data_IF_480855491495
#
_entry.id   IF_480855491495
#
_cell.length_a   1.000
_cell.length_b   1.000
_cell.length_c   1.000
_cell.angle_alpha   90.00
_cell.angle_beta   90.00
_cell.angle_gamma   90.00
#
_symmetry.space_group_name_H-M   'P 1'
#
loop_
_entity.id
_entity.type
_entity.pdbx_description
1 polymer ?
#
# COMPACT_ATOMS: atom_id res chain seq x y z
N UNK A 1 -11.76 11.23 14.88
CA UNK A 1 -11.43 10.20 14.28
C UNK A 1 -11.08 9.25 14.56
N UNK A 2 -11.66 8.04 12.70
CA UNK A 2 -12.27 6.79 12.65
C UNK A 2 -11.36 5.93 13.28
N UNK A 3 -12.29 4.66 13.63
CA UNK A 3 -11.57 3.57 14.13
C UNK A 3 -10.75 2.87 13.02
N UNK A 4 -10.53 1.63 13.07
CA UNK A 4 -9.78 0.86 12.68
C UNK A 4 -9.85 0.55 11.25
N UNK A 5 -11.24 0.02 11.17
CA UNK A 5 -12.00 -0.54 9.90
C UNK A 5 -11.69 0.74 8.76
N UNK A 6 -12.46 1.56 9.36
CA UNK A 6 -13.02 3.01 8.66
C UNK A 6 -12.19 3.68 8.12
N UNK A 7 -11.15 3.53 8.80
CA UNK A 7 -9.49 4.30 8.42
C UNK A 7 -9.08 3.41 7.25
N UNK A 8 -9.12 2.11 7.70
CA UNK A 8 -8.04 1.44 6.09
C UNK A 8 -8.91 0.77 4.54
N UNK A 9 -10.21 1.63 4.91
CA UNK A 9 -11.12 1.87 4.18
C UNK A 9 -10.95 2.76 2.84
N UNK A 10 -10.86 3.91 4.20
CA UNK A 10 -11.11 5.44 3.60
C UNK A 10 -9.60 5.26 2.91
N UNK A 11 -8.68 5.35 3.85
CA UNK A 11 -6.85 5.45 3.27
C UNK A 11 -6.61 4.38 1.65
N UNK A 12 -7.46 3.72 1.23
CA UNK A 12 -7.36 3.06 0.12
C UNK A 12 -7.89 4.58 -1.30
N UNK A 13 -8.42 5.44 -0.44
CA UNK A 13 -8.89 6.35 -2.32
C UNK A 13 -7.99 8.01 -1.60
N UNK A 14 -7.63 8.04 -0.57
CA UNK A 14 -6.90 9.52 -0.08
C UNK A 14 -5.75 9.70 -0.12
N UNK A 15 -5.06 8.09 0.03
CA UNK A 15 -3.46 8.18 -0.45
C UNK A 15 -2.85 8.51 -1.95
N UNK A 16 -3.80 8.59 -3.22
CA UNK A 16 -3.76 8.92 -4.80
C UNK A 16 -2.82 7.54 -5.21
N UNK A 17 -2.70 6.72 -4.37
CA UNK A 17 -1.62 5.71 -5.06
C UNK A 17 -2.14 4.43 -6.06
N UNK A 18 -3.51 4.72 -6.22
CA UNK A 18 -4.49 4.01 -7.38
C UNK A 18 -3.76 4.81 -8.73
N UNK A 19 -4.29 6.19 -8.53
CA UNK A 19 -3.63 7.36 -9.28
C UNK A 19 -2.43 7.24 -10.19
N UNK A 20 -1.47 6.70 -9.23
CA UNK A 20 0.37 6.34 -9.21
C UNK A 20 -0.01 4.79 -9.83
N UNK A 21 -0.86 3.87 -9.81
CA UNK A 21 -0.48 2.86 -10.68
C UNK A 21 -1.00 3.13 -11.62
N UNK A 22 -2.10 4.09 -12.08
CA UNK A 22 -2.51 4.35 -13.60
C UNK A 22 -1.42 5.10 -14.31
N UNK A 23 -0.85 5.86 -13.41
CA UNK A 23 0.18 6.57 -14.19
C UNK A 23 1.26 5.77 -14.93
N UNK A 24 1.90 4.34 -13.75
CA UNK A 24 2.70 3.43 -14.02
C UNK A 24 2.61 2.76 -15.66
N UNK A 25 0.84 2.57 -15.41
CA UNK A 25 1.03 1.55 -16.66
C UNK A 25 1.03 2.69 -17.91
N UNK A 26 0.54 3.87 -17.96
CA UNK A 26 0.16 4.99 -18.94
C UNK A 26 2.23 5.51 -19.73
N UNK A 27 3.21 5.33 -18.51
CA UNK A 27 4.16 5.83 -19.13
C UNK A 27 5.17 4.66 -19.61
N UNK A 28 4.73 3.89 -19.46
CA UNK A 28 5.34 2.43 -20.14
C UNK A 28 4.57 1.72 -21.42
N UNK A 29 3.21 2.10 -21.48
CA UNK A 29 2.20 1.56 -22.15
C UNK A 29 2.12 0.16 -22.02
N UNK A 30 2.39 -0.26 -20.89
CA UNK A 30 2.05 -1.55 -20.12
C UNK A 30 0.95 -1.55 -19.82
N UNK A 31 -0.20 -1.83 -20.80
CA UNK A 31 -1.87 -1.98 -20.49
C UNK A 31 -2.05 -2.97 -20.13
N UNK A 32 -2.43 -3.85 -18.98
CA UNK A 32 -2.44 -5.26 -18.70
C UNK A 32 -4.55 -5.45 -18.91
N UNK A 33 -5.12 -5.99 -19.77
CA UNK A 33 -6.22 -6.34 -20.39
C UNK A 33 -7.22 -6.36 -19.45
N UNK A 34 -8.98 -5.75 -19.55
CA UNK A 34 -9.93 -6.14 -18.73
C UNK A 34 -10.01 -7.40 -17.79
N UNK A 35 -10.13 -8.29 -18.79
CA UNK A 35 -10.00 -9.55 -18.36
C UNK A 35 -9.21 -10.27 -18.13
N UNK A 36 -7.31 -10.01 -17.82
CA UNK A 36 -6.59 -10.19 -17.25
C UNK A 36 -6.57 -9.73 -15.68
N UNK A 37 -8.12 -8.50 -15.21
CA UNK A 37 -7.68 -8.25 -14.29
C UNK A 37 -8.63 -8.91 -13.20
N UNK A 38 -8.82 -10.33 -12.97
CA UNK A 38 -9.81 -11.08 -11.96
C UNK A 38 -9.34 -11.04 -10.78
N UNK A 39 -10.31 -11.34 -9.76
CA UNK A 39 -10.27 -11.03 -8.47
C UNK A 39 -8.88 -11.03 -7.49
N UNK A 40 -7.99 -11.89 -8.05
CA UNK A 40 -6.88 -12.21 -7.42
C UNK A 40 -5.66 -10.42 -7.87
N UNK A 41 -5.84 -10.52 -8.85
CA UNK A 41 -5.35 -9.17 -9.85
C UNK A 41 -5.44 -7.89 -8.97
N UNK A 42 -6.69 -7.90 -8.58
CA UNK A 42 -6.87 -6.70 -8.20
C UNK A 42 -7.10 -6.48 -6.75
N UNK A 43 -6.90 -7.93 -5.98
CA UNK A 43 -6.61 -8.10 -4.68
C UNK A 43 -5.02 -7.81 -4.29
N UNK A 44 -4.23 -8.14 -5.36
CA UNK A 44 -2.87 -7.50 -5.51
C UNK A 44 -2.91 -6.49 -5.13
N UNK A 45 -3.08 -5.74 -6.07
CA UNK A 45 -3.13 -4.53 -6.75
C UNK A 45 -3.96 -3.40 -4.83
N UNK A 46 -4.58 -4.35 -4.46
CA UNK A 46 -5.59 -3.42 -3.05
C UNK A 46 -4.37 -3.59 -2.01
N UNK A 47 -3.66 -4.75 -1.60
CA UNK A 47 -2.43 -5.05 -1.28
C UNK A 47 -1.03 -4.12 -1.33
N UNK A 48 -1.16 -3.97 -2.62
CA UNK A 48 0.29 -2.89 -2.94
C UNK A 48 -0.33 -1.60 -2.06
N UNK A 49 -1.41 -0.82 -2.31
CA UNK A 49 -2.20 0.14 -2.27
C UNK A 49 -2.15 0.47 -0.77
N UNK A 50 -2.42 -0.58 -0.24
CA UNK A 50 -2.37 -0.72 1.63
C UNK A 50 -1.16 -0.24 2.48
N UNK A 51 0.43 -1.50 1.20
CA UNK A 51 1.17 -1.34 1.99
C UNK A 51 2.23 0.15 1.63
N UNK A 52 1.81 0.66 0.61
CA UNK A 52 2.53 2.04 0.24
C UNK A 52 1.69 3.01 1.55
N UNK A 53 0.16 3.01 1.39
CA UNK A 53 0.29 4.19 2.74
C UNK A 53 0.62 3.75 3.85
N UNK A 54 0.32 2.40 4.38
CA UNK A 54 0.70 2.20 5.70
C UNK A 54 2.13 2.44 6.03
N UNK A 55 3.08 2.50 4.91
CA UNK A 55 4.08 2.63 5.42
C UNK A 55 4.74 4.70 4.75
N UNK A 56 3.70 4.75 4.03
CA UNK A 56 4.04 6.49 4.62
C UNK A 56 3.41 6.64 5.85
N UNK A 57 2.42 6.56 6.47
CA UNK A 57 1.82 6.49 7.87
C UNK A 57 2.73 6.24 9.06
N UNK A 58 3.64 5.09 8.54
CA UNK A 58 4.60 4.90 9.55
C UNK A 58 6.17 6.05 9.54
N UNK A 59 6.27 6.51 8.48
CA UNK A 59 7.34 7.50 8.32
C UNK A 59 7.05 8.80 8.52
N UNK A 60 5.75 9.41 8.44
CA UNK A 60 4.80 10.85 8.62
C UNK A 60 4.49 10.96 10.15
N UNK A 61 4.48 9.86 10.78
CA UNK A 61 3.71 10.10 11.82
C UNK A 61 4.12 11.02 13.09
N UNK A 62 5.40 11.16 13.05
CA UNK A 62 5.83 12.08 13.97
C UNK A 62 5.63 13.48 13.36
N UNK A 63 6.27 13.86 11.83
CA UNK A 63 5.60 15.19 11.58
C UNK A 63 4.03 15.22 11.77
N UNK A 64 3.17 14.73 11.08
CA UNK A 64 1.77 14.32 11.59
C UNK A 64 0.86 14.85 12.76
N UNK A 65 1.49 14.32 14.19
CA UNK A 65 1.46 14.52 15.29
C UNK A 65 2.13 15.87 15.75
N UNK A 66 3.48 16.32 15.06
CA UNK A 66 3.76 17.89 15.16
C UNK A 66 2.23 18.65 15.03
N UNK A 67 2.26 18.44 13.59
CA UNK A 67 0.88 18.98 13.22
C UNK A 67 -0.25 18.78 13.09
N UNK A 68 -0.89 18.09 14.36
CA UNK A 68 -2.31 17.58 14.62
C UNK A 68 -2.75 17.14 13.75
N UNK A 69 -2.14 16.77 12.79
CA UNK A 69 -3.23 16.05 11.92
C UNK A 69 -3.47 14.28 12.57
N UNK A 70 -4.92 13.91 12.05
CA UNK A 70 -5.44 12.96 12.92
C UNK A 70 -5.70 11.52 12.23
N UNK A 71 -5.01 11.64 10.60
CA UNK A 71 -6.00 11.12 9.65
C UNK A 71 -4.48 9.65 9.47
N UNK A 72 -3.94 9.09 10.38
CA UNK A 72 -2.87 8.13 10.36
C UNK A 72 -3.09 7.01 10.94
N UNK A 73 -2.82 5.56 10.28
CA UNK A 73 -3.92 4.07 10.84
C UNK A 73 -2.75 4.07 12.74
N UNK A 74 -1.45 4.30 12.81
CA UNK A 74 -1.13 4.47 14.37
C UNK A 74 -1.95 5.33 15.16
N UNK A 75 -2.52 6.13 14.85
CA UNK A 75 -3.34 6.89 15.95
C UNK A 75 -4.85 6.41 16.48
N UNK A 76 -5.23 5.46 14.75
CA UNK A 76 -6.71 5.06 14.68
C UNK A 76 -6.28 3.40 15.60
N UNK A 77 -5.42 3.29 15.99
CA UNK A 77 -4.92 2.07 16.41
C UNK A 77 -4.35 2.28 17.90
N UNK A 78 -3.89 3.06 18.31
CA UNK A 78 -3.99 4.16 19.48
C UNK A 78 -5.21 4.33 20.15
N UNK A 79 -6.07 4.67 19.49
CA UNK A 79 -7.32 5.30 20.08
C UNK A 79 -8.11 3.42 20.33
N UNK A 80 -8.64 2.86 19.19
CA UNK A 80 -9.11 1.89 19.75
C UNK A 80 -9.30 1.34 20.78
N UNK A 81 -7.46 0.59 20.29
CA UNK A 81 -6.86 -0.17 21.54
C UNK A 81 -6.51 0.39 22.61
N UNK A 82 -6.73 1.45 22.74
CA UNK A 82 -6.64 2.24 24.46
C UNK A 82 -4.71 1.97 24.89
N UNK A 83 -3.78 2.02 23.95
CA UNK A 83 -2.39 1.93 23.95
C UNK A 83 -1.48 3.02 23.45
N UNK A 84 -0.59 2.56 24.05
CA UNK A 84 0.45 4.24 23.35
C UNK A 84 0.99 4.31 22.54
N UNK A 85 1.52 5.54 22.15
CA UNK A 85 1.66 5.04 20.33
C UNK A 85 3.08 4.52 20.03
N UNK A 86 3.62 4.15 21.12
CA UNK A 86 4.64 2.89 20.04
C UNK A 86 4.18 1.37 20.28
N UNK A 87 3.44 0.99 21.22
CA UNK A 87 2.20 -0.06 21.05
C UNK A 87 1.65 -0.14 19.77
N UNK A 88 0.85 1.14 19.44
CA UNK A 88 -0.05 1.11 18.51
C UNK A 88 1.49 1.34 16.74
N UNK A 89 2.58 2.02 16.96
CA UNK A 89 3.16 1.77 16.13
C UNK A 89 3.79 0.64 15.68
N UNK A 90 4.15 -0.36 17.06
CA UNK A 90 4.29 -1.63 16.36
C UNK A 90 3.56 -2.51 16.17
N UNK A 91 1.90 -2.38 16.43
CA UNK A 91 0.68 -3.25 15.69
C UNK A 91 1.02 -3.05 14.16
N UNK A 92 1.11 -1.74 14.10
CA UNK A 92 0.93 -1.53 12.65
C UNK A 92 2.11 -1.88 11.87
N UNK A 93 3.55 -1.89 12.19
CA UNK A 93 4.09 -2.29 11.70
C UNK A 93 4.32 -3.82 11.49
N UNK A 94 3.47 -4.68 12.50
CA UNK A 94 3.61 -5.88 12.32
C UNK A 94 2.09 -6.28 11.35
N UNK A 95 1.25 -5.82 11.24
CA UNK A 95 0.19 -5.70 10.40
C UNK A 95 0.73 -4.96 8.66
N UNK A 96 1.54 -4.43 8.60
CA UNK A 96 2.45 -3.76 7.55
C UNK A 96 2.85 -5.31 7.17
N UNK A 97 3.73 -6.13 7.50
CA UNK A 97 4.48 -6.98 7.41
C UNK A 97 3.62 -8.37 6.76
N UNK A 98 2.42 -8.53 7.75
CA UNK A 98 1.57 -9.55 7.24
C UNK A 98 1.21 -9.75 5.70
N UNK A 99 0.43 -7.74 5.70
CA UNK A 99 0.20 -7.34 4.40
C UNK A 99 1.28 -7.51 3.22
N UNK A 100 2.53 -7.21 3.54
CA UNK A 100 3.78 -7.47 2.37
C UNK A 100 3.78 -9.49 1.99
N UNK A 101 3.40 -10.19 3.14
CA UNK A 101 3.30 -11.53 3.05
C UNK A 101 2.30 -12.13 2.29
N UNK A 102 1.27 -11.53 2.49
CA UNK A 102 -0.03 -11.81 1.35
C UNK A 102 0.03 -11.17 0.12
N UNK A 103 0.70 -10.09 0.13
CA UNK A 103 1.39 -9.69 -1.43
C UNK A 103 1.88 -10.37 -1.96
N UNK A 104 2.93 -11.57 -1.44
CA UNK A 104 4.08 -12.41 -1.91
C UNK A 104 3.16 -13.80 -2.39
N UNK A 105 2.30 -13.64 -1.58
CA UNK A 105 1.16 -15.20 -1.73
C UNK A 105 0.43 -14.79 -3.34
N UNK A 106 -0.43 -13.86 -3.02
CA UNK A 106 -1.13 -12.96 -4.26
C UNK A 106 -0.77 -13.44 -5.47
N UNK A 107 1.23 -12.63 -5.45
CA UNK A 107 1.58 -12.46 -6.63
C UNK A 107 2.36 -13.74 -7.49
N UNK A 108 2.84 -14.71 -6.65
CA UNK A 108 3.17 -16.23 -6.94
C UNK A 108 1.46 -16.87 -7.34
N UNK A 109 1.03 -16.40 -6.80
CA UNK A 109 -1.09 -17.29 -7.66
C UNK A 109 -1.00 -16.77 -8.75
N UNK A 110 -1.09 -15.32 -8.81
CA UNK A 110 -0.98 -14.72 -10.03
C UNK A 110 -0.02 -15.16 -11.56
N UNK A 111 1.01 -15.29 -11.13
CA UNK A 111 2.20 -15.78 -11.88
C UNK A 111 2.31 -17.61 -12.25
N UNK A 112 1.78 -17.85 -11.66
CA UNK A 112 1.31 -19.40 -11.38
C UNK A 112 -0.04 -19.61 -12.76
N UNK A 113 -0.99 -18.97 -12.47
CA UNK A 113 -2.13 -18.78 -13.21
C UNK A 113 -2.10 -18.19 -14.60
N UNK A 114 -0.93 -17.09 -14.77
CA UNK A 114 -0.85 -16.50 -16.25
C UNK A 114 -0.61 -17.30 -17.25
N UNK A 115 -1.69 -18.48 -17.55
CA UNK A 115 -1.74 -18.75 -19.10
C UNK A 115 -2.83 -18.59 -19.74
N UNK A 116 -2.54 -18.45 -20.92
CA UNK A 116 -1.74 -18.18 -21.63
C UNK A 116 -0.88 -17.10 -21.56
N UNK A 117 0.52 -17.29 -21.30
CA UNK A 117 1.72 -16.55 -20.71
C UNK A 117 1.51 -15.30 -21.33
N UNK A 118 1.10 -14.06 -20.03
CA UNK A 118 0.75 -12.82 -20.64
C UNK A 118 2.09 -12.35 -19.33
N UNK A 119 3.04 -11.45 -20.60
CA UNK A 119 4.02 -10.98 -20.24
C UNK A 119 3.86 -9.38 -20.09
N UNK A 120 3.03 -8.80 -20.17
CA UNK A 120 2.11 -7.63 -19.34
C UNK A 120 1.86 -7.56 -17.90
N UNK A 121 0.91 -8.67 -17.52
CA UNK A 121 0.92 -9.07 -15.99
C UNK A 121 2.26 -9.02 -14.96
N UNK A 122 3.50 -9.70 -15.63
CA UNK A 122 4.63 -9.75 -15.26
C UNK A 122 5.66 -7.92 -14.95
N UNK A 123 5.48 -7.42 -15.94
CA UNK A 123 5.66 -6.27 -16.23
C UNK A 123 5.60 -5.24 -15.08
N UNK A 124 3.77 -5.17 -15.17
CA UNK A 124 3.03 -4.67 -14.95
C UNK A 124 3.12 -4.83 -13.10
N UNK A 125 3.20 -5.46 -12.53
CA UNK A 125 3.38 -6.16 -11.09
C UNK A 125 4.81 -5.40 -10.92
N UNK A 126 6.03 -5.79 -11.68
CA UNK A 126 7.16 -4.62 -10.74
C UNK A 126 7.60 -3.70 -11.27
N UNK A 127 6.59 -3.27 -11.74
CA UNK A 127 6.61 -1.39 -11.84
C UNK A 127 5.41 -1.15 -10.73
N UNK A 128 4.72 -1.71 -10.18
CA UNK A 128 3.91 -1.51 -8.96
C UNK A 128 4.91 -1.59 -8.31
N UNK A 129 5.98 -2.92 -8.04
CA UNK A 129 6.69 -2.81 -6.84
C UNK A 129 7.79 -1.63 -6.95
N UNK A 130 8.01 -1.28 -7.91
CA UNK A 130 9.25 -0.32 -8.00
C UNK A 130 8.98 1.09 -7.33
N UNK A 131 7.17 1.55 -8.01
CA UNK A 131 6.69 2.38 -7.22
C UNK A 131 6.78 2.64 -5.96
N UNK A 132 5.87 1.23 -5.42
CA UNK A 132 5.90 1.51 -3.85
C UNK A 132 7.44 1.41 -2.88
N UNK A 133 8.22 0.75 -3.60
CA UNK A 133 9.67 1.25 -2.89
C UNK A 133 10.40 2.22 -3.22
N UNK A 134 9.93 2.91 -4.49
CA UNK A 134 10.33 3.96 -4.59
C UNK A 134 9.84 5.23 -3.52
N UNK A 135 8.74 5.13 -3.18
CA UNK A 135 7.45 5.97 -2.10
C UNK A 135 8.93 5.54 -0.90
N UNK A 136 8.94 4.56 -0.45
CA UNK A 136 9.81 4.14 0.45
C UNK A 136 10.94 4.56 1.09
N UNK A 137 12.10 4.48 -0.14
CA UNK A 137 13.27 5.56 -0.38
C UNK A 137 13.16 6.65 -0.53
N UNK A 138 12.03 7.40 -1.23
CA UNK A 138 11.90 8.99 -1.27
C UNK A 138 11.80 9.16 -0.06
N UNK A 139 10.65 8.65 1.10
CA UNK A 139 10.48 8.70 2.24
C UNK A 139 11.56 8.48 2.82
N UNK A 140 12.81 8.12 3.04
CA UNK A 140 13.88 8.06 3.54
C UNK A 140 15.08 9.17 3.38
N UNK A 141 14.79 9.77 2.60
CA UNK A 141 15.52 11.02 1.99
C UNK A 141 15.74 12.71 1.75
N UNK A 142 13.90 12.42 1.98
CA UNK A 142 13.29 13.47 1.99
C UNK A 142 13.12 14.36 3.38
N UNK A 143 13.33 16.01 2.51
CA UNK A 143 13.14 17.05 3.96
C UNK A 143 11.51 16.90 4.36
N UNK A 144 10.96 16.54 3.79
CA UNK A 144 9.15 16.61 3.62
C UNK A 144 9.01 15.92 5.52
N UNK A 145 9.80 14.74 5.98
CA UNK A 145 9.66 13.58 7.04
C UNK A 145 10.65 13.93 7.76
#
# INVERSE_FOLDING_TARGET
MPDIETYIEKRQHSGSVYICFDLVERGDATFVTTNARDKNFNELMTSANKIANWTNDILSLKKEIDNGEIHNLIISVQKENDCTIEEALLNVKELTVLEIKKYSELKNKLYADNEPFNSKIIKYVSRVENAVRANYEWSLTTKRF
#
